data_IF_225266024318
#
_entry.id   IF_225266024318
#
_cell.length_a   1.000
_cell.length_b   1.000
_cell.length_c   1.000
_cell.angle_alpha   90.00
_cell.angle_beta   90.00
_cell.angle_gamma   90.00
#
_symmetry.space_group_name_H-M   'P 1'
#
loop_
_entity.id
_entity.type
_entity.pdbx_description
1 polymer ?
#
# COMPACT_ATOMS: atom_id res chain seq x y z
N UNK A 1 -5.88 25.94 -9.27
CA UNK A 1 -5.63 24.59 -9.82
C UNK A 1 -4.34 24.17 -10.44
N UNK A 2 -3.31 23.51 -9.85
CA UNK A 2 -2.39 23.34 -10.39
C UNK A 2 -2.18 21.89 -10.81
N UNK A 3 -1.54 22.12 -12.11
CA UNK A 3 -1.46 20.50 -12.58
C UNK A 3 -0.26 20.05 -13.10
N UNK A 4 0.21 19.02 -12.45
CA UNK A 4 1.78 18.51 -12.42
C UNK A 4 1.17 17.37 -13.28
N UNK A 5 1.75 17.27 -14.61
CA UNK A 5 1.39 16.15 -15.68
C UNK A 5 3.13 15.36 -15.82
N UNK A 6 3.20 14.13 -15.86
CA UNK A 6 4.45 13.61 -16.26
C UNK A 6 3.92 12.45 -16.92
N UNK A 7 4.61 12.10 -17.99
CA UNK A 7 4.55 11.18 -19.33
C UNK A 7 6.00 9.86 -18.67
N UNK A 8 5.60 8.83 -18.09
CA UNK A 8 6.33 7.97 -17.44
C UNK A 8 6.23 6.51 -17.77
N UNK A 9 6.90 5.69 -17.79
CA UNK A 9 7.22 3.89 -18.01
C UNK A 9 6.86 3.78 -16.70
N UNK A 10 5.72 3.48 -16.15
CA UNK A 10 5.00 2.87 -15.17
C UNK A 10 4.16 2.08 -14.65
N UNK A 11 4.47 1.36 -13.39
CA UNK A 11 4.12 0.32 -13.05
C UNK A 11 3.15 0.41 -11.83
N UNK A 12 2.16 -0.13 -11.52
CA UNK A 12 1.01 0.82 -10.03
C UNK A 12 1.76 -0.76 -8.96
N UNK A 13 1.69 -0.44 -7.68
CA UNK A 13 2.12 -1.54 -7.25
C UNK A 13 1.35 -0.84 -6.12
N UNK A 14 0.79 -1.79 -4.76
CA UNK A 14 0.34 -1.81 -3.75
C UNK A 14 1.34 -0.62 -2.50
N UNK A 15 1.07 0.50 -1.88
CA UNK A 15 1.93 1.49 -1.35
C UNK A 15 2.26 1.13 -0.50
N UNK A 16 1.58 -0.10 0.32
CA UNK A 16 2.15 -0.46 2.29
C UNK A 16 2.92 -1.36 1.71
N UNK A 17 3.07 -2.23 0.96
CA UNK A 17 3.46 -3.62 0.62
C UNK A 17 5.03 -2.92 -0.31
N UNK A 18 5.07 -1.89 -0.74
CA UNK A 18 6.13 -1.28 -1.18
C UNK A 18 6.85 -0.47 -0.36
N UNK A 19 6.75 0.13 0.42
CA UNK A 19 6.99 1.12 1.69
C UNK A 19 7.79 -0.47 2.83
N UNK A 20 6.54 -1.12 3.21
CA UNK A 20 7.42 -2.22 3.96
C UNK A 20 8.53 -2.89 3.60
N UNK A 21 8.59 -3.64 1.69
CA UNK A 21 9.25 -4.24 1.22
C UNK A 21 10.98 -3.11 1.01
N UNK A 22 9.88 -1.70 0.93
CA UNK A 22 11.69 -0.78 0.62
C UNK A 22 12.70 -1.00 2.32
N UNK A 23 11.80 -0.54 3.20
CA UNK A 23 12.10 -0.53 4.55
C UNK A 23 13.06 -1.76 4.71
N UNK A 24 12.30 -3.26 4.33
CA UNK A 24 13.03 -4.20 4.49
C UNK A 24 14.37 -4.46 3.67
N UNK A 25 14.23 -4.03 3.05
CA UNK A 25 15.60 -4.06 1.70
C UNK A 25 16.23 -3.27 2.19
N UNK A 26 16.64 -2.02 2.66
CA UNK A 26 16.91 -1.60 3.52
C UNK A 26 17.84 -1.21 4.51
N UNK A 27 17.02 -1.92 5.43
CA UNK A 27 17.53 -2.45 6.85
C UNK A 27 18.26 -3.87 6.72
N UNK A 28 18.28 -5.02 5.75
CA UNK A 28 18.59 -5.87 5.62
C UNK A 28 20.29 -5.76 4.24
N UNK A 29 20.35 -3.73 4.20
CA UNK A 29 21.54 -3.78 2.40
C UNK A 29 22.79 -4.07 3.27
N UNK A 30 23.08 -3.43 4.69
CA UNK A 30 24.26 -3.94 5.03
C UNK A 30 24.88 -5.22 5.14
N UNK A 31 23.90 -6.02 5.52
CA UNK A 31 23.98 -7.83 5.32
C UNK A 31 23.84 -8.28 3.91
N UNK A 32 23.47 -8.02 3.24
CA UNK A 32 23.48 -8.51 1.87
C UNK A 32 25.02 -7.68 1.35
N UNK A 33 25.39 -6.23 1.61
CA UNK A 33 26.70 -6.17 0.79
C UNK A 33 27.35 -6.89 1.21
N UNK A 34 27.46 -7.29 2.49
CA UNK A 34 28.53 -7.80 3.64
C UNK A 34 28.48 -9.44 2.79
N UNK A 35 27.65 -10.21 2.88
CA UNK A 35 26.93 -11.79 1.59
C UNK A 35 28.11 -11.56 0.74
N UNK A 36 27.63 -10.03 -0.37
CA UNK A 36 27.89 -10.31 -1.50
C UNK A 36 29.44 -10.18 -1.34
N UNK A 37 30.15 -8.89 -0.35
CA UNK A 37 31.62 -8.95 -0.29
C UNK A 37 32.62 -10.30 -0.13
N UNK A 38 31.84 -11.21 0.75
CA UNK A 38 32.20 -12.29 1.58
C UNK A 38 33.03 -13.23 0.40
N UNK A 39 31.86 -13.38 -0.56
CA UNK A 39 30.93 -14.06 -1.45
C UNK A 39 32.40 -13.91 -3.07
N UNK A 40 32.43 -12.61 -2.88
CA UNK A 40 33.41 -11.94 -4.36
C UNK A 40 34.73 -11.94 -3.51
N UNK A 41 35.48 -11.50 -2.64
CA UNK A 41 36.74 -11.43 -2.15
C UNK A 41 36.85 -11.94 -1.19
N UNK A 42 36.69 -12.74 -0.39
CA UNK A 42 36.60 -13.84 0.88
C UNK A 42 38.20 -14.56 0.25
N UNK A 43 39.02 -14.73 0.73
CA UNK A 43 40.22 -14.97 1.26
C UNK A 43 40.30 -16.44 2.31
N UNK A 44 41.15 -17.28 1.87
CA UNK A 44 41.61 -18.59 3.11
C UNK A 44 40.93 -19.79 2.87
N UNK A 45 41.26 -20.68 3.93
CA UNK A 45 40.94 -21.90 3.95
C UNK A 45 39.31 -21.79 4.44
N UNK A 46 39.16 -20.94 5.43
CA UNK A 46 37.12 -20.77 6.02
C UNK A 46 36.70 -20.17 5.42
N UNK A 47 37.16 -19.38 3.94
CA UNK A 47 35.81 -18.67 2.79
C UNK A 47 34.77 -19.80 2.04
N UNK A 48 33.91 -20.31 2.78
CA UNK A 48 33.56 -21.26 2.06
C UNK A 48 32.40 -20.92 1.38
N UNK A 49 32.11 -19.47 1.79
CA UNK A 49 31.10 -18.56 0.81
C UNK A 49 31.13 -18.52 -0.18
N UNK A 50 32.68 -18.06 -0.74
CA UNK A 50 33.32 -17.75 -2.21
C UNK A 50 32.96 -18.88 -2.89
N UNK A 51 32.70 -20.04 -2.73
CA UNK A 51 32.38 -21.48 -3.26
C UNK A 51 31.03 -21.58 -3.69
N UNK A 52 30.10 -21.12 -3.02
CA UNK A 52 28.71 -21.18 -3.40
C UNK A 52 28.38 -20.62 -4.74
N UNK A 53 27.80 -21.21 -5.31
CA UNK A 53 27.16 -20.97 -6.73
C UNK A 53 25.98 -19.67 -6.70
N UNK A 54 26.23 -18.99 -7.44
CA UNK A 54 25.84 -17.12 -7.62
C UNK A 54 24.31 -17.78 -7.15
N UNK A 55 23.74 -18.76 -7.86
CA UNK A 55 22.56 -18.64 -7.51
C UNK A 55 21.76 -19.28 -5.54
N UNK A 56 22.55 -20.21 -4.82
CA UNK A 56 22.82 -20.16 -3.50
C UNK A 56 22.38 -19.33 -3.04
N UNK A 57 23.26 -18.22 -3.09
CA UNK A 57 23.59 -16.71 -2.51
C UNK A 57 22.36 -15.83 -2.67
N UNK A 58 21.41 -15.71 -4.40
CA UNK A 58 20.47 -15.28 -4.05
C UNK A 58 19.59 -15.99 -3.55
N UNK A 59 19.44 -16.92 -3.04
CA UNK A 59 18.53 -17.48 -2.08
C UNK A 59 18.31 -17.05 -0.91
N UNK A 60 19.93 -16.92 -0.23
CA UNK A 60 20.05 -16.99 1.06
C UNK A 60 19.66 -15.32 1.07
N UNK A 61 20.16 -14.72 0.10
CA UNK A 61 19.65 -12.95 -0.09
C UNK A 61 18.54 -12.98 0.26
N UNK A 62 17.54 -13.87 -0.43
CA UNK A 62 15.84 -13.73 -0.60
C UNK A 62 15.53 -14.35 0.88
N UNK A 63 16.34 -15.18 1.41
CA UNK A 63 15.81 -15.65 2.38
C UNK A 63 16.06 -14.43 3.83
N UNK A 64 17.29 -13.95 4.14
CA UNK A 64 17.58 -12.45 4.25
C UNK A 64 16.59 -11.18 4.49
N UNK A 65 16.52 -11.39 3.13
CA UNK A 65 14.91 -10.32 2.77
C UNK A 65 13.46 -10.46 3.73
N UNK A 66 13.53 -11.88 3.30
CA UNK A 66 11.81 -12.08 3.90
C UNK A 66 11.68 -12.13 5.56
N UNK A 67 13.04 -12.53 6.08
CA UNK A 67 13.43 -12.68 7.63
C UNK A 67 12.76 -11.61 8.15
N UNK A 68 14.09 -10.48 7.41
CA UNK A 68 13.26 -9.09 7.77
C UNK A 68 12.13 -8.40 7.68
N UNK A 69 11.83 -9.10 6.77
CA UNK A 69 10.26 -8.43 6.08
C UNK A 69 9.36 -8.65 7.50
N UNK A 70 9.35 -9.84 7.52
CA UNK A 70 8.53 -10.90 8.79
C UNK A 70 8.92 -10.27 10.19
N UNK A 71 10.11 -9.70 10.11
CA UNK A 71 10.16 -9.15 11.62
C UNK A 71 9.48 -7.72 11.98
N UNK A 72 10.25 -6.91 10.72
CA UNK A 72 9.08 -5.95 10.68
C UNK A 72 7.53 -5.69 11.20
N UNK A 73 6.93 -6.86 10.25
CA UNK A 73 5.50 -7.32 11.10
C UNK A 73 5.43 -7.51 12.24
N UNK A 74 6.08 -8.22 12.76
CA UNK A 74 5.67 -9.29 14.15
C UNK A 74 6.89 -7.66 15.50
N UNK A 75 7.56 -7.07 14.93
CA UNK A 75 8.41 -5.93 15.58
C UNK A 75 6.89 -4.90 16.12
N UNK A 76 6.47 -5.25 17.52
CA UNK A 76 5.71 -4.77 18.60
C UNK A 76 6.31 -3.74 19.25
N UNK A 77 6.93 -2.23 19.05
CA UNK A 77 7.32 -1.53 20.09
C UNK A 77 6.26 -1.23 20.87
N UNK A 78 7.22 -1.57 22.12
CA UNK A 78 5.97 -1.48 23.02
C UNK A 78 5.64 -0.46 23.89
N UNK A 79 6.57 0.86 23.37
CA UNK A 79 5.93 2.02 23.74
C UNK A 79 4.77 2.60 22.81
N UNK A 80 4.58 2.18 21.69
CA UNK A 80 4.15 3.45 20.94
C UNK A 80 3.43 2.65 19.14
N UNK A 81 4.00 1.66 19.33
CA UNK A 81 3.80 1.51 17.18
C UNK A 81 2.70 0.28 17.32
N UNK A 82 2.01 0.48 15.97
CA UNK A 82 1.47 -0.70 15.43
C UNK A 82 1.69 -2.09 15.49
N UNK A 83 1.49 -3.21 15.33
CA UNK A 83 2.37 -4.59 14.77
C UNK A 83 3.29 -4.49 13.13
N UNK A 84 2.29 -3.84 12.71
CA UNK A 84 2.38 -3.69 11.08
C UNK A 84 1.99 -1.99 10.67
N UNK A 85 3.16 -1.00 10.69
CA UNK A 85 2.45 -0.08 10.66
C UNK A 85 2.37 0.74 9.18
N UNK A 86 3.05 -0.14 8.15
CA UNK A 86 2.30 0.02 6.96
C UNK A 86 0.90 -0.30 6.64
N UNK A 87 0.97 -1.91 6.82
CA UNK A 87 -0.70 -2.40 6.70
C UNK A 87 -1.73 -1.38 7.62
N UNK A 88 -1.47 -1.12 8.55
CA UNK A 88 -2.37 -0.58 9.98
C UNK A 88 -2.76 0.91 9.64
N UNK A 89 -1.78 1.90 8.92
CA UNK A 89 -2.14 3.30 8.84
C UNK A 89 -2.55 3.11 7.27
N UNK A 90 -2.21 2.21 6.52
CA UNK A 90 -3.25 2.37 5.43
C UNK A 90 -3.84 1.59 5.07
N UNK A 91 -4.70 0.95 6.31
CA UNK A 91 -5.63 0.25 6.72
C UNK A 91 -6.68 1.43 7.01
N UNK A 92 -5.95 1.75 8.08
CA UNK A 92 -7.04 3.27 8.65
C UNK A 92 -7.36 4.57 7.25
N UNK A 93 -6.14 4.97 6.32
CA UNK A 93 -6.26 5.88 5.61
C UNK A 93 -7.43 5.24 4.23
N UNK A 94 -7.65 4.31 4.36
CA UNK A 94 -8.38 3.79 3.41
C UNK A 94 -10.17 3.50 3.97
N UNK A 95 -10.18 3.58 5.04
CA UNK A 95 -11.43 3.58 6.42
C UNK A 95 -11.71 1.82 6.17
N UNK A 96 -10.68 1.07 5.87
CA UNK A 96 -10.73 -0.43 5.96
C UNK A 96 -10.36 -1.10 7.67
N UNK A 97 -10.40 0.08 8.76
CA UNK A 97 -9.55 -0.23 10.36
C UNK A 97 -11.54 -0.38 10.64
N UNK A 98 -10.71 -0.86 12.10
CA UNK A 98 -12.13 -1.50 13.10
C UNK A 98 -11.87 -0.35 14.29
N UNK A 99 -13.03 0.26 14.90
CA UNK A 99 -12.99 0.80 16.43
C UNK A 99 -12.25 0.21 17.24
N UNK A 100 -11.84 -1.25 16.83
CA UNK A 100 -11.51 -2.03 17.60
C UNK A 100 -9.77 -2.21 17.45
N UNK A 101 -9.60 -2.53 16.08
CA UNK A 101 -8.47 -1.91 15.72
C UNK A 101 -7.08 -0.74 15.99
N UNK A 102 -8.28 0.74 16.77
CA UNK A 102 -8.00 1.17 17.28
C UNK A 102 -7.92 1.42 18.85
N UNK A 103 -7.82 0.33 19.21
CA UNK A 103 -7.75 -0.13 21.25
C UNK A 103 -6.66 -0.32 21.48
N UNK A 104 -6.24 0.01 22.24
CA UNK A 104 -4.93 0.25 23.42
C UNK A 104 -5.57 -0.34 24.56
N UNK A 105 -4.17 -0.18 25.57
CA UNK A 105 -4.20 -1.14 26.89
C UNK A 105 -5.28 -0.15 27.74
N UNK A 106 -5.12 1.32 27.18
CA UNK A 106 -6.31 2.40 27.95
C UNK A 106 -7.29 2.11 27.68
N UNK A 107 -7.75 1.42 26.78
CA UNK A 107 -9.02 1.02 26.48
C UNK A 107 -9.54 -0.28 27.17
N UNK A 108 -8.81 -0.53 27.96
CA UNK A 108 -9.62 -2.22 28.47
C UNK A 108 -10.68 -2.21 29.29
N UNK A 109 -10.93 -1.16 30.15
CA UNK A 109 -12.10 -1.07 30.74
C UNK A 109 -13.27 -1.09 29.63
N UNK A 110 -13.56 -1.02 28.15
CA UNK A 110 -14.42 -1.16 27.66
C UNK A 110 -14.38 -2.45 27.05
N UNK A 111 -13.54 -3.16 27.49
CA UNK A 111 -13.63 -5.06 27.00
C UNK A 111 -14.34 -5.50 27.99
N UNK A 112 -14.29 -5.03 29.20
CA UNK A 112 -15.11 -5.67 30.20
C UNK A 112 -16.57 -5.38 29.98
N UNK A 113 -16.44 -4.11 29.51
CA UNK A 113 -18.33 -3.42 29.27
C UNK A 113 -18.86 -4.57 27.66
N UNK A 114 -18.12 -4.75 27.00
CA UNK A 114 -18.36 -5.13 25.90
C UNK A 114 -18.51 -6.85 26.29
N UNK A 115 -17.59 -7.36 27.10
CA UNK A 115 -17.94 -9.00 27.91
C UNK A 115 -19.10 -9.18 28.25
N UNK A 116 -19.32 -8.15 29.31
CA UNK A 116 -21.16 -8.32 29.94
C UNK A 116 -21.91 -8.04 29.00
N UNK A 117 -21.87 -7.47 27.66
CA UNK A 117 -22.54 -7.68 26.94
C UNK A 117 -23.59 -8.95 25.84
N UNK A 118 -22.00 -9.42 26.01
CA UNK A 118 -22.18 -10.79 24.65
C UNK A 118 -22.87 -12.03 25.69
N UNK A 119 -24.10 -11.85 24.93
CA UNK A 119 -24.31 -13.64 25.46
C UNK A 119 -23.39 -14.76 24.06
N UNK A 120 -22.94 -15.95 24.70
CA UNK A 120 -22.37 -16.56 24.31
C UNK A 120 -22.87 -17.12 23.02
N UNK A 121 -22.18 -17.35 22.06
CA UNK A 121 -22.98 -18.26 21.02
C UNK A 121 -23.64 -19.47 21.13
N UNK A 122 -24.96 -19.55 20.75
CA UNK A 122 -25.68 -21.41 20.75
C UNK A 122 -24.99 -22.40 20.61
N UNK A 123 -23.56 -22.43 20.24
CA UNK A 123 -23.05 -23.39 19.93
C UNK A 123 -21.65 -23.42 21.45
N UNK A 124 -21.29 -22.58 21.97
CA UNK A 124 -20.21 -22.53 23.13
C UNK A 124 -21.43 -22.24 23.96
N UNK A 125 -23.05 -22.19 24.32
CA UNK A 125 -23.86 -22.56 25.31
C UNK A 125 -24.06 -24.09 25.52
N UNK A 126 -23.70 -24.68 24.10
CA UNK A 126 -24.43 -26.23 24.18
C UNK A 126 -22.92 -27.04 24.83
N UNK A 127 -21.84 -26.43 24.61
CA UNK A 127 -20.85 -27.21 25.72
C UNK A 127 -20.64 -26.80 26.61
N UNK A 128 -20.85 -27.10 28.23
CA UNK A 128 -20.82 -26.73 29.27
C UNK A 128 -18.77 -26.32 29.65
N UNK A 129 -18.40 -26.78 28.59
CA UNK A 129 -16.61 -26.20 28.45
C UNK A 129 -16.69 -25.49 27.42
N UNK A 130 -15.78 -24.37 27.59
CA UNK A 130 -15.78 -23.02 26.44
C UNK A 130 -15.57 -23.83 25.39
N UNK A 131 -15.45 -23.73 23.87
CA UNK A 131 -15.65 -24.79 22.85
C UNK A 131 -14.68 -23.97 22.23
N UNK A 132 -13.03 -24.00 22.34
CA UNK A 132 -12.28 -24.11 21.77
C UNK A 132 -12.34 -24.92 20.53
N UNK A 133 -13.86 -24.88 19.55
CA UNK A 133 -13.06 -25.52 17.61
C UNK A 133 -12.79 -23.95 17.39
N UNK A 134 -11.79 -23.90 16.35
CA UNK A 134 -11.87 -22.84 15.68
C UNK A 134 -12.98 -21.99 14.79
N UNK A 135 -13.96 -23.29 14.88
CA UNK A 135 -14.99 -22.43 13.56
C UNK A 135 -15.79 -21.48 14.97
N UNK A 136 -16.06 -21.92 16.56
CA UNK A 136 -16.54 -21.07 17.50
C UNK A 136 -15.67 -19.93 17.80
N UNK A 137 -14.62 -20.23 17.80
CA UNK A 137 -13.48 -19.16 18.21
C UNK A 137 -13.55 -17.82 17.10
N UNK A 138 -13.53 -17.69 15.57
CA UNK A 138 -13.84 -16.76 14.61
C UNK A 138 -15.64 -16.55 14.82
N UNK A 139 -16.21 -17.23 15.37
CA UNK A 139 -18.04 -16.62 15.23
C UNK A 139 -17.66 -15.77 16.57
N UNK A 140 -17.28 -16.39 17.57
CA UNK A 140 -17.83 -15.68 18.67
C UNK A 140 -16.69 -14.50 18.95
N UNK A 141 -15.66 -14.60 18.06
CA UNK A 141 -14.75 -13.29 17.70
C UNK A 141 -15.54 -12.01 16.85
N UNK A 142 -16.01 -12.50 15.96
CA UNK A 142 -16.99 -11.92 15.34
C UNK A 142 -18.10 -10.93 15.96
N UNK A 143 -19.07 -11.69 16.31
CA UNK A 143 -19.42 -11.25 17.89
C UNK A 143 -19.34 -10.19 18.84
N UNK A 144 -17.80 -10.63 18.95
CA UNK A 144 -17.11 -9.62 19.88
C UNK A 144 -16.95 -8.37 19.37
N UNK A 145 -16.18 -8.88 18.45
CA UNK A 145 -15.75 -7.42 17.75
C UNK A 145 -16.49 -6.17 17.34
N UNK A 146 -17.54 -7.01 16.97
CA UNK A 146 -19.47 -6.44 16.26
C UNK A 146 -19.73 -5.31 18.17
N UNK A 147 -20.01 -6.30 18.77
CA UNK A 147 -20.29 -5.58 20.20
C UNK A 147 -19.10 -4.37 20.84
N UNK A 148 -18.09 -4.93 20.62
CA UNK A 148 -16.60 -3.66 20.98
C UNK A 148 -16.77 -2.51 20.33
N UNK A 149 -16.87 -2.90 18.61
CA UNK A 149 -17.34 -1.53 17.68
C UNK A 149 -18.51 -0.85 17.84
N UNK A 150 -20.07 -1.40 18.78
CA UNK A 150 -21.14 -0.81 18.92
C UNK A 150 -20.67 0.31 19.87
N UNK A 151 -20.30 -0.25 20.50
CA UNK A 151 -19.51 0.33 21.84
C UNK A 151 -19.11 1.77 21.42
N UNK A 152 -17.82 1.47 20.62
CA UNK A 152 -16.78 2.46 20.25
C UNK A 152 -17.40 3.04 19.26
N UNK A 153 -18.16 3.23 18.94
CA UNK A 153 -18.61 4.12 17.17
C UNK A 153 -18.77 5.47 17.49
N UNK A 154 -18.91 5.80 18.38
CA UNK A 154 -19.00 7.63 18.90
C UNK A 154 -18.03 8.07 19.73
N UNK A 155 -16.87 7.42 19.89
CA UNK A 155 -15.63 7.66 20.89
C UNK A 155 -15.33 8.21 19.98
N UNK A 156 -14.83 9.66 20.91
CA UNK A 156 -14.06 10.27 20.31
C UNK A 156 -12.43 10.06 19.98
N UNK A 157 -12.17 9.47 21.20
CA UNK A 157 -10.81 8.72 21.05
C UNK A 157 -10.70 7.82 20.13
N UNK A 158 -11.14 7.12 19.48
CA UNK A 158 -10.92 6.00 18.67
C UNK A 158 -10.90 7.56 17.01
N UNK A 159 -11.58 8.10 16.99
CA UNK A 159 -12.30 9.23 16.24
C UNK A 159 -10.94 9.63 16.22
N UNK A 160 -9.96 10.52 16.92
CA UNK A 160 -8.69 10.81 16.99
C UNK A 160 -7.46 9.91 16.29
N UNK A 161 -7.54 8.81 17.00
CA UNK A 161 -6.35 7.98 16.90
C UNK A 161 -6.77 7.45 15.21
N UNK A 162 -7.93 7.19 14.58
CA UNK A 162 -7.73 6.95 13.19
C UNK A 162 -7.23 7.93 12.39
N UNK A 163 -7.59 9.54 12.61
CA UNK A 163 -7.68 10.79 12.05
C UNK A 163 -5.90 10.38 12.33
N UNK A 164 -4.80 10.38 13.52
CA UNK A 164 -3.91 10.78 13.77
C UNK A 164 -3.34 9.36 12.63
N UNK A 165 -3.73 8.26 12.74
CA UNK A 165 -3.17 7.15 11.95
C UNK A 165 -2.64 7.58 10.29
N UNK A 166 -4.13 8.52 9.86
CA UNK A 166 -4.27 8.65 8.76
C UNK A 166 -3.30 9.89 8.42
N UNK A 167 -2.96 10.45 9.23
CA UNK A 167 -2.09 11.60 9.22
C UNK A 167 -0.71 11.50 9.03
N UNK A 168 -0.39 9.85 9.67
CA UNK A 168 0.99 9.11 10.23
C UNK A 168 1.06 8.91 8.69
N UNK A 169 0.47 8.03 8.28
CA UNK A 169 -0.13 8.23 6.51
C UNK A 169 0.85 8.76 5.24
N UNK A 170 0.21 9.63 5.69
CA UNK A 170 0.28 10.31 4.60
C UNK A 170 1.56 10.90 4.55
N UNK A 171 2.59 11.46 6.06
CA UNK A 171 3.85 11.76 6.50
C UNK A 171 4.66 10.44 5.87
N UNK A 172 4.46 8.99 6.30
CA UNK A 172 5.53 8.06 6.15
C UNK A 172 5.44 7.73 4.57
N UNK A 173 4.34 7.82 3.85
CA UNK A 173 4.61 7.77 2.18
C UNK A 173 4.88 8.62 1.40
N UNK A 174 5.21 10.22 2.05
CA UNK A 174 5.37 11.16 1.14
C UNK A 174 7.03 10.90 0.56
N UNK A 175 7.21 11.20 -0.57
CA UNK A 175 8.40 10.89 -1.44
C UNK A 175 9.81 11.75 -1.25
N UNK A 176 8.89 13.07 -0.43
CA UNK A 176 9.43 14.49 -0.47
C UNK A 176 10.39 14.45 1.66
N UNK A 177 9.34 13.68 2.21
CA UNK A 177 9.52 13.84 4.03
C UNK A 177 9.62 11.94 4.15
N UNK A 178 8.80 11.29 4.61
CA UNK A 178 8.69 10.34 5.43
C UNK A 178 9.83 8.93 4.33
N UNK A 179 9.09 8.83 3.27
CA UNK A 179 9.91 7.99 2.51
C UNK A 179 10.89 8.30 1.52
N UNK A 180 11.52 10.01 1.72
CA UNK A 180 12.66 10.22 0.89
C UNK A 180 13.72 9.12 0.82
N UNK A 181 14.35 8.39 2.32
CA UNK A 181 14.89 7.66 2.06
C UNK A 181 14.97 6.23 0.95
N UNK A 182 13.53 5.46 1.43
CA UNK A 182 13.02 4.40 0.42
C UNK A 182 13.29 5.02 -1.07
N UNK A 183 12.79 6.08 -1.54
CA UNK A 183 12.50 6.83 -2.84
C UNK A 183 14.30 6.71 -3.41
N UNK A 184 15.26 7.26 -2.87
CA UNK A 184 16.82 7.19 -2.58
C UNK A 184 16.93 6.06 -3.06
N UNK A 185 16.81 4.79 -1.79
CA UNK A 185 16.77 3.33 -2.27
C UNK A 185 16.72 2.56 -3.75
N UNK A 186 15.13 2.82 -4.25
CA UNK A 186 14.84 2.57 -5.29
C UNK A 186 15.65 3.10 -6.32
N UNK A 187 16.14 4.47 -6.36
CA UNK A 187 17.10 4.99 -7.74
C UNK A 187 18.23 4.60 -7.46
N UNK A 188 18.88 4.12 -6.27
CA UNK A 188 19.89 3.88 -6.14
C UNK A 188 20.41 2.53 -6.88
N UNK A 189 19.48 1.43 -6.30
CA UNK A 189 19.02 0.05 -6.23
C UNK A 189 18.75 -0.62 -7.51
N UNK A 190 17.95 0.10 -8.05
CA UNK A 190 16.87 0.02 -8.62
C UNK A 190 16.64 0.52 -10.37
N UNK A 191 17.16 1.82 -10.59
CA UNK A 191 17.03 2.98 -11.28
C UNK A 191 16.01 3.22 -11.65
N UNK A 192 15.24 2.86 -10.62
CA UNK A 192 13.38 3.46 -10.74
C UNK A 192 13.79 4.55 -9.35
N UNK A 193 12.23 5.30 -9.90
CA UNK A 193 11.71 6.10 -8.97
C UNK A 193 10.09 6.12 -8.42
N UNK A 194 9.43 6.96 -7.13
CA UNK A 194 8.08 6.20 -7.39
C UNK A 194 7.28 8.02 -6.99
N UNK A 195 5.97 7.28 -7.90
CA UNK A 195 5.20 8.80 -7.32
C UNK A 195 3.81 8.11 -6.45
N UNK A 196 3.70 9.12 -5.96
CA UNK A 196 2.37 8.64 -4.49
C UNK A 196 1.36 9.91 -5.18
N UNK A 197 0.22 9.35 -4.79
CA UNK A 197 -0.61 10.15 -4.22
C UNK A 197 -2.14 9.99 -3.85
N UNK A 198 -3.32 10.82 -3.08
CA UNK A 198 -4.10 10.60 -2.45
C UNK A 198 -5.18 10.60 -3.19
N UNK A 199 -6.14 9.51 -3.16
CA UNK A 199 -7.34 10.23 -4.27
C UNK A 199 -8.57 10.11 -3.19
N UNK A 200 -9.99 10.34 -3.33
CA UNK A 200 -11.47 9.78 -2.73
C UNK A 200 -11.41 8.89 -3.68
N UNK A 201 -12.43 7.80 -2.97
CA UNK A 201 -12.98 6.89 -3.58
C UNK A 201 -14.57 7.38 -3.74
N UNK A 202 -14.79 7.26 -4.89
CA UNK A 202 -16.45 7.26 -5.78
C UNK A 202 -17.17 6.16 -4.31
N UNK A 203 -18.78 6.93 -4.10
CA UNK A 203 -19.37 6.17 -3.44
C UNK A 203 -19.78 4.52 -3.90
N UNK A 204 -19.91 5.02 -5.28
CA UNK A 204 -20.88 3.63 -5.76
C UNK A 204 -19.33 2.50 -5.83
N UNK A 205 -18.12 2.81 -6.14
CA UNK A 205 -16.83 1.80 -6.07
C UNK A 205 -16.60 1.39 -4.58
N UNK A 206 -16.63 2.24 -3.49
CA UNK A 206 -16.50 1.87 -1.78
C UNK A 206 -17.64 0.18 -1.62
N UNK A 207 -18.94 0.66 -1.84
CA UNK A 207 -20.05 -0.17 -1.73
C UNK A 207 -19.49 -1.09 -1.83
N UNK A 208 -19.02 -1.65 -3.06
CA UNK A 208 -18.61 -2.58 -4.75
C UNK A 208 -17.32 -3.36 -3.11
N UNK A 209 -16.85 -3.35 -2.49
CA UNK A 209 -15.77 -3.91 -1.70
C UNK A 209 -16.59 -4.38 -0.37
N UNK A 210 -16.90 -6.08 -1.15
CA UNK A 210 -17.39 -6.73 0.36
C UNK A 210 -16.37 -6.63 1.51
N UNK A 211 -15.45 -6.15 1.42
CA UNK A 211 -14.55 -5.70 2.82
C UNK A 211 -14.88 -4.57 3.49
N UNK A 212 -14.91 -3.64 2.50
CA UNK A 212 -15.57 -2.52 3.09
C UNK A 212 -17.90 -1.95 3.57
N UNK A 213 -18.43 -3.70 3.75
CA UNK A 213 -19.23 -3.73 4.39
C UNK A 213 -19.18 -3.21 5.76
N UNK A 214 -17.87 -3.54 6.32
CA UNK A 214 -17.94 -2.54 7.79
C UNK A 214 -17.36 -1.14 7.97
N UNK A 215 -17.30 -0.27 7.00
CA UNK A 215 -17.31 0.95 6.60
C UNK A 215 -18.36 2.21 7.17
N UNK A 216 -19.33 1.25 7.68
CA UNK A 216 -20.49 2.25 8.41
C UNK A 216 -19.75 3.48 8.71
N UNK A 217 -19.19 3.23 9.94
CA UNK A 217 -18.66 4.19 10.78
C UNK A 217 -18.13 5.78 10.11
N UNK A 218 -17.52 5.07 9.05
CA UNK A 218 -17.55 6.46 7.95
C UNK A 218 -17.86 6.57 7.24
N UNK A 219 -18.52 8.59 6.88
CA UNK A 219 -18.93 9.09 6.05
C UNK A 219 -18.46 9.04 4.68
N UNK A 220 -18.92 9.20 3.62
CA UNK A 220 -18.33 8.76 2.19
C UNK A 220 -17.44 9.36 1.73
N UNK A 221 -17.21 11.01 2.25
CA UNK A 221 -16.12 11.61 2.14
C UNK A 221 -15.17 11.79 2.62
N UNK A 222 -14.78 10.51 3.61
CA UNK A 222 -14.07 9.72 4.40
C UNK A 222 -13.19 8.59 3.68
N UNK A 223 -13.86 8.44 2.41
CA UNK A 223 -13.07 7.16 1.87
C UNK A 223 -12.17 7.42 1.35
N UNK A 224 -10.83 7.07 1.01
CA UNK A 224 -9.63 7.68 0.51
C UNK A 224 -8.96 6.63 -0.21
N UNK A 225 -7.61 6.54 -0.75
CA UNK A 225 -6.71 5.83 -0.92
C UNK A 225 -5.27 6.39 -1.69
N UNK A 226 -4.20 5.41 -1.57
CA UNK A 226 -2.97 6.32 -2.16
C UNK A 226 -2.71 5.11 -3.78
N UNK A 227 -2.82 5.87 -4.06
CA UNK A 227 -1.92 5.62 -5.51
C UNK A 227 -0.51 5.26 -5.39
N UNK A 228 0.02 4.66 -5.67
CA UNK A 228 1.60 4.57 -5.76
C UNK A 228 2.24 3.56 -6.71
N UNK A 229 2.81 4.54 -7.83
CA UNK A 229 3.82 3.94 -9.36
C UNK A 229 5.13 3.98 -9.23
N UNK A 230 5.84 2.51 -9.38
CA UNK A 230 6.87 2.91 -9.82
C UNK A 230 7.27 2.87 -11.28
N UNK A 231 8.20 4.21 -11.22
CA UNK A 231 8.82 4.55 -13.12
C UNK A 231 9.69 4.83 -13.23
N UNK A 232 10.71 4.79 -14.39
CA UNK A 232 11.84 5.38 -14.77
C UNK A 232 11.95 6.48 -15.07
N UNK A 233 12.77 6.99 -14.20
CA UNK A 233 13.33 8.62 -14.15
C UNK A 233 13.68 8.58 -15.44
N UNK A 234 12.75 9.99 -16.06
CA UNK A 234 13.22 10.60 -17.23
C UNK A 234 13.61 11.58 -17.13
N UNK A 235 14.54 12.20 -17.71
CA UNK A 235 15.30 13.49 -17.89
C UNK A 235 14.53 14.45 -18.20
N UNK A 236 13.12 14.44 -18.71
CA UNK A 236 12.08 15.25 -18.74
C UNK A 236 11.59 16.14 -17.38
N UNK A 237 11.73 17.40 -17.88
CA UNK A 237 11.57 18.34 -16.52
C UNK A 237 10.31 18.17 -15.95
N UNK A 238 10.83 18.15 -14.08
CA UNK A 238 9.92 17.51 -13.20
C UNK A 238 8.55 18.85 -13.68
N UNK A 239 7.10 18.48 -13.65
CA UNK A 239 6.38 19.33 -13.84
C UNK A 239 6.25 20.86 -13.15
N UNK A 240 6.64 21.90 -13.54
CA UNK A 240 6.50 23.04 -12.82
C UNK A 240 5.12 22.96 -11.88
N UNK A 241 5.80 23.00 -10.92
CA UNK A 241 4.32 23.03 -9.86
C UNK A 241 4.33 24.75 -9.42
N UNK A 242 3.23 25.29 -9.56
CA UNK A 242 2.61 26.85 -10.06
C UNK A 242 2.29 26.67 -8.68
N UNK A 243 3.01 26.65 -7.23
CA UNK A 243 2.43 27.59 -6.21
C UNK A 243 1.92 28.66 -5.61
N UNK A 244 0.42 28.70 -5.60
CA UNK A 244 -0.23 29.40 -5.12
C UNK A 244 -0.14 29.69 -3.39
N UNK A 245 0.17 30.68 -2.38
CA UNK A 245 -0.30 30.48 -1.22
C UNK A 245 -1.01 31.03 -0.77
N UNK A 246 -2.29 30.04 -0.59
CA UNK A 246 -3.45 30.87 0.11
C UNK A 246 -4.37 29.56 1.06
N UNK A 247 -4.52 30.62 2.42
CA UNK A 247 -4.46 30.00 3.41
C UNK A 247 -6.03 29.31 3.83
N UNK A 248 -5.62 28.02 5.11
CA UNK A 248 -6.95 26.86 4.77
C UNK A 248 -6.91 26.92 6.19
N UNK A 249 -8.97 27.01 6.16
CA UNK A 249 -9.43 27.31 7.19
C UNK A 249 -10.34 25.95 7.29
N UNK A 250 -10.20 25.02 7.21
CA UNK A 250 -10.49 24.13 7.83
C UNK A 250 -11.67 22.81 6.69
N UNK A 251 -10.92 22.28 5.83
CA UNK A 251 -11.23 21.91 4.91
C UNK A 251 -9.87 20.94 4.37
N UNK A 252 -9.69 19.48 4.28
CA UNK A 252 -8.79 18.61 3.95
C UNK A 252 -8.55 18.81 2.27
N UNK A 253 -7.23 19.37 2.24
CA UNK A 253 -7.23 19.33 0.64
C UNK A 253 -6.88 18.25 0.38
N UNK A 254 -7.87 18.24 -0.99
CA UNK A 254 -7.64 16.80 -1.82
C UNK A 254 -6.69 17.00 -3.02
N UNK A 255 -6.01 16.07 -3.56
CA UNK A 255 -5.44 15.98 -4.64
C UNK A 255 -6.06 15.20 -5.47
N UNK A 256 -6.12 16.14 -6.82
CA UNK A 256 -7.16 15.29 -7.85
C UNK A 256 -6.11 14.56 -8.56
N UNK A 257 -6.31 13.13 -8.74
CA UNK A 257 -5.67 12.39 -9.46
C UNK A 257 -5.96 11.74 -10.59
N UNK A 258 -5.39 11.83 -11.91
CA UNK A 258 -5.53 11.35 -12.84
C UNK A 258 -4.62 10.41 -13.30
N UNK A 259 -4.80 9.35 -13.55
CA UNK A 259 -3.80 8.15 -14.75
C UNK A 259 -4.32 7.73 -15.83
N UNK A 260 -3.98 8.18 -17.20
CA UNK A 260 -3.95 7.61 -18.39
C UNK A 260 -3.09 7.10 -19.01
N UNK A 261 -3.42 6.13 -19.48
CA UNK A 261 -2.71 5.06 -20.28
C UNK A 261 -2.74 5.46 -21.91
N UNK A 262 -1.56 5.46 -22.51
CA UNK A 262 -1.05 6.01 -23.72
C UNK A 262 -0.78 5.02 -24.33
N UNK A 263 -2.42 4.61 -25.09
CA UNK A 263 -2.27 3.40 -25.91
C UNK A 263 -0.72 3.60 -26.85
N UNK A 264 -0.18 2.68 -26.74
CA UNK A 264 1.07 2.52 -27.92
C UNK A 264 1.05 1.35 -28.91
N UNK A 265 0.88 1.44 -29.97
CA UNK A 265 0.88 0.32 -31.07
C UNK A 265 2.11 -0.48 -30.41
N UNK A 266 2.56 -1.57 -30.04
CA UNK A 266 3.77 -2.19 -30.11
C UNK A 266 4.45 -2.04 -28.75
N UNK A 267 4.31 -1.77 -27.51
CA UNK A 267 4.70 -1.67 -26.20
C UNK A 267 6.26 -2.01 -26.15
N UNK A 268 6.80 -3.27 -26.72
CA UNK A 268 7.69 -3.97 -26.61
C UNK A 268 9.33 -3.83 -27.64
N UNK A 269 8.21 -2.87 -28.48
CA UNK A 269 9.56 -1.79 -30.09
C UNK A 269 10.10 -0.82 -29.08
N UNK A 270 9.40 -0.19 -27.93
CA UNK A 270 9.60 1.16 -28.05
C UNK A 270 10.38 0.89 -26.95
N UNK A 271 10.38 0.21 -25.16
CA UNK A 271 10.83 0.08 -24.22
C UNK A 271 12.38 -0.63 -24.53
N UNK A 272 13.49 -0.33 -24.26
CA UNK A 272 14.56 -0.95 -24.33
C UNK A 272 14.44 -2.31 -23.37
N UNK A 273 14.97 -3.32 -23.38
CA UNK A 273 15.00 -4.93 -22.40
C UNK A 273 15.61 -4.27 -21.17
N UNK A 274 16.58 -3.65 -21.59
CA UNK A 274 17.20 -4.00 -20.47
C UNK A 274 16.62 -2.56 -19.14
N UNK A 275 15.95 -1.52 -19.48
CA UNK A 275 15.05 -0.48 -18.77
C UNK A 275 13.65 -1.64 -17.92
N UNK A 276 13.10 -2.76 -19.12
CA UNK A 276 12.44 -3.61 -18.61
C UNK A 276 12.43 -4.36 -17.31
N UNK A 277 14.25 -4.85 -17.84
CA UNK A 277 15.04 -5.63 -16.79
C UNK A 277 14.78 -5.30 -15.14
N UNK A 278 14.75 -3.44 -15.54
CA UNK A 278 14.72 -3.14 -13.82
C UNK A 278 13.64 -2.84 -13.18
N UNK A 279 12.47 -3.16 -13.61
CA UNK A 279 10.79 -3.58 -13.25
C UNK A 279 10.91 -5.08 -12.71
N UNK A 280 11.22 -5.74 -13.67
CA UNK A 280 11.28 -7.28 -13.04
C UNK A 280 12.35 -7.21 -12.18
N UNK A 281 13.58 -6.58 -12.01
CA UNK A 281 14.31 -6.92 -10.94
C UNK A 281 13.51 -6.49 -9.49
N UNK A 282 13.05 -5.19 -9.69
CA UNK A 282 12.33 -4.73 -8.16
C UNK A 282 11.42 -5.50 -8.01
N UNK A 283 10.72 -6.10 -8.69
CA UNK A 283 9.02 -7.08 -8.32
C UNK A 283 9.85 -7.88 -7.77
N UNK A 284 11.05 -8.93 -8.67
CA UNK A 284 11.39 -10.08 -8.08
C UNK A 284 12.48 -9.94 -6.55
N UNK A 285 12.82 -8.76 -6.80
CA UNK A 285 13.97 -8.74 -5.45
C UNK A 285 13.14 -7.99 -3.92
N UNK A 286 11.82 -7.26 -4.28
CA UNK A 286 10.95 -7.02 -3.17
C UNK A 286 9.81 -7.42 -2.84
N UNK A 287 9.81 -8.69 -3.55
CA UNK A 287 8.06 -9.61 -3.43
C UNK A 287 7.33 -8.98 -4.19
N UNK A 288 6.97 -8.08 -5.05
CA UNK A 288 6.02 -7.28 -5.31
C UNK A 288 5.25 -7.74 -6.76
N UNK A 289 4.06 -7.25 -6.57
CA UNK A 289 3.09 -7.90 -8.03
C UNK A 289 2.42 -6.56 -8.34
N UNK A 290 2.07 -6.51 -9.54
CA UNK A 290 1.44 -5.22 -10.39
C UNK A 290 -0.14 -5.09 -9.71
N UNK A 291 0.03 -4.32 -8.95
CA UNK A 291 -1.47 -3.81 -8.30
C UNK A 291 -2.46 -2.45 -8.91
N UNK A 292 -3.24 -2.74 -10.26
CA UNK A 292 -4.00 -1.95 -10.68
C UNK A 292 -5.23 -1.95 -9.37
N UNK A 293 -5.83 -0.73 -8.88
CA UNK A 293 -6.93 -0.35 -8.26
C UNK A 293 -8.11 -0.72 -8.93
N UNK A 294 -9.20 -0.79 -8.67
CA UNK A 294 -10.46 -1.29 -9.49
C UNK A 294 -11.20 -0.45 -10.01
N UNK A 295 -11.27 0.88 -9.45
CA UNK A 295 -11.62 1.98 -10.19
C UNK A 295 -11.05 2.50 -11.62
N UNK A 296 -9.53 2.17 -11.61
CA UNK A 296 -8.52 2.73 -12.10
C UNK A 296 -8.55 2.01 -13.46
N UNK A 297 -9.43 0.86 -13.03
CA UNK A 297 -9.20 -0.06 -14.66
C UNK A 297 -10.89 -0.19 -15.36
N UNK A 298 -11.69 0.47 -14.65
CA UNK A 298 -13.01 1.01 -14.56
C UNK A 298 -13.33 2.28 -15.74
N UNK A 299 -12.09 3.27 -15.12
CA UNK A 299 -12.03 4.70 -15.63
C UNK A 299 -11.58 4.46 -17.25
N UNK A 300 -10.36 3.22 -17.18
CA UNK A 300 -9.64 2.64 -18.25
C UNK A 300 -10.46 1.97 -19.50
N UNK A 301 -11.42 1.53 -18.86
CA UNK A 301 -12.20 0.65 -20.16
C UNK A 301 -13.51 2.03 -20.78
N UNK A 302 -13.91 2.63 -19.85
CA UNK A 302 -14.58 3.62 -20.04
C UNK A 302 -14.33 4.85 -21.14
N UNK A 303 -13.23 4.96 -21.03
CA UNK A 303 -12.14 5.35 -22.06
C UNK A 303 -12.14 5.04 -23.35
N UNK A 304 -11.34 3.74 -23.43
CA UNK A 304 -11.61 3.06 -24.39
C UNK A 304 -12.49 2.79 -25.37
N UNK A 305 -14.15 2.80 -24.47
CA UNK A 305 -15.25 2.74 -25.37
C UNK A 305 -15.66 3.78 -26.16
N UNK A 306 -15.07 5.49 -25.53
CA UNK A 306 -15.52 6.46 -25.89
C UNK A 306 -15.00 6.94 -27.24
N UNK A 307 -13.41 6.34 -27.46
CA UNK A 307 -13.13 6.40 -28.64
C UNK A 307 -13.77 5.52 -30.11
N UNK A 308 -14.08 6.21 -31.16
CA UNK A 308 -14.61 5.60 -32.55
C UNK A 308 -14.23 4.45 -32.72
N UNK A 309 -14.42 3.25 -32.74
CA UNK A 309 -13.66 1.87 -32.74
C UNK A 309 -14.25 1.53 -34.35
N UNK A 310 -13.57 1.52 -35.00
CA UNK A 310 -13.65 0.26 -36.37
C UNK A 310 -13.40 -1.07 -35.72
N UNK A 311 -15.21 -1.75 -35.94
CA UNK A 311 -15.39 -2.54 -35.37
C UNK A 311 -14.27 -4.01 -35.85
N UNK A 312 -13.58 -3.87 -34.56
CA UNK A 312 -13.26 -5.57 -34.50
C UNK A 312 -13.50 -6.19 -33.09
N UNK A 313 -14.43 -6.81 -33.32
CA UNK A 313 -14.64 -8.26 -31.74
C UNK A 313 -13.80 -8.53 -31.62
N UNK A 314 -12.76 -8.23 -31.04
CA UNK A 314 -12.27 -9.42 -30.10
C UNK A 314 -12.27 -9.64 -28.47
N UNK A 315 -12.98 -10.48 -27.85
CA UNK A 315 -12.95 -10.45 -26.93
C UNK A 315 -11.77 -10.09 -25.69
N UNK A 316 -11.73 -8.84 -25.21
CA UNK A 316 -11.02 -8.03 -23.96
C UNK A 316 -11.06 -8.68 -23.44
N UNK A 317 -10.47 -9.33 -22.50
CA UNK A 317 -9.55 -9.97 -21.72
C UNK A 317 -8.31 -10.77 -21.60
N UNK A 318 -7.67 -9.92 -22.13
CA UNK A 318 -5.89 -9.62 -22.34
C UNK A 318 -5.53 -9.16 -20.76
N UNK A 319 -4.82 -10.24 -19.89
CA UNK A 319 -4.31 -9.47 -18.75
C UNK A 319 -3.72 -8.34 -19.68
N UNK A 320 -3.23 -6.86 -18.46
CA UNK A 320 -2.57 -5.67 -18.78
C UNK A 320 -2.00 -6.37 -18.71
N UNK A 321 -0.31 -5.99 -19.38
CA UNK A 321 0.42 -6.67 -19.55
C UNK A 321 1.56 -5.03 -18.41
N UNK A 322 2.16 -5.47 -17.58
CA UNK A 322 2.76 -4.11 -17.18
C UNK A 322 4.71 -4.18 -17.12
N UNK A 323 5.19 -3.37 -17.17
CA UNK A 323 4.99 -2.05 -17.25
C UNK A 323 4.46 -0.74 -18.59
N UNK A 324 3.38 0.04 -18.04
CA UNK A 324 3.20 0.68 -19.52
C UNK A 324 3.62 2.23 -19.24
N UNK A 325 3.16 3.06 -20.58
CA UNK A 325 3.45 4.22 -20.38
C UNK A 325 1.82 5.27 -20.35
N UNK A 326 2.19 5.69 -19.04
CA UNK A 326 1.22 6.68 -18.35
C UNK A 326 1.57 7.62 -18.20
N UNK A 327 0.50 8.72 -18.67
CA UNK A 327 0.20 10.07 -18.23
C UNK A 327 0.21 9.91 -16.63
N UNK A 328 0.76 10.29 -15.55
CA UNK A 328 0.32 10.68 -14.99
C UNK A 328 0.00 12.19 -14.47
N UNK A 329 -1.62 12.74 -13.99
CA UNK A 329 -1.49 14.06 -13.89
C UNK A 329 -1.99 13.77 -12.31
N UNK A 330 -1.47 14.93 -11.02
CA UNK A 330 -1.77 15.27 -10.01
C UNK A 330 -1.97 17.00 -10.15
N UNK A 331 -3.08 16.97 -9.66
CA UNK A 331 -3.71 18.81 -9.03
C UNK A 331 -4.17 18.89 -7.83
N UNK A 332 -3.91 19.95 -7.17
CA UNK A 332 -5.22 20.67 -5.81
C UNK A 332 -6.09 21.58 -6.50
N UNK A 333 -7.47 20.61 -6.25
CA UNK A 333 -8.48 21.13 -6.69
C UNK A 333 -8.97 22.37 -5.02
N UNK A 334 -9.11 23.13 -4.96
CA UNK A 334 -9.39 23.79 -4.02
C UNK A 334 -10.95 23.44 -4.18
N UNK A 335 -11.76 23.61 -3.23
CA UNK A 335 -13.41 23.22 -3.16
C UNK A 335 -13.31 24.99 -2.99
N UNK A 336 -14.28 25.33 -3.66
CA UNK A 336 -14.84 27.06 -3.62
C UNK A 336 -16.09 26.11 -2.81
N UNK A 337 -15.88 26.71 -1.50
CA UNK A 337 -17.51 26.44 -0.41
C UNK A 337 -18.03 27.66 -0.52
#
# INVERSE_FOLDING_TARGET
>A
MEIATRLAWSMPVRPDLLGESLQAFDESLPTLLMLRLCHSYGRGPQAFVTRLPSEVVALIEHEIFIARRTKIREEVDEDLMPENPWIELFSCFESRCQPVDHMDDVMSGYLDAALDNISPCSICLRHDDWCYSDYCVEGCRQLYDDAVNDILLDSDYISYRHWDNCGMWKTRIDPEEGSARYVQVLRKFFGLDMWVAHTRLDEEHAHKDAKRAHSIWWTADTLRTTICYIFLPNDLPKPHVLCREQNIEHGDEMETVSTQVVPLADLKSIIEEARLGRFRKVLKVLDLEPHVQRYQKEASDGSAKRSPSVESGTDMNEEQVWPQLLMLTSGVVHGDT
#
